data_IF_088504092397
#
_entry.id   IF_088504092397
#
_cell.length_a   1.000
_cell.length_b   1.000
_cell.length_c   1.000
_cell.angle_alpha   90.00
_cell.angle_beta   90.00
_cell.angle_gamma   90.00
#
_symmetry.space_group_name_H-M   'P 1'
#
loop_
_entity.id
_entity.type
_entity.pdbx_description
1 polymer ?
#
# COMPACT_ATOMS: atom_id res chain seq x y z
N UNK A 1 25.38 -30.67 29.90
CA UNK A 1 25.22 -29.92 29.05
C UNK A 1 23.84 -29.49 28.78
N UNK A 2 22.87 -30.74 28.06
CA UNK A 2 21.54 -29.82 28.15
C UNK A 2 20.82 -28.86 28.75
N UNK A 3 21.07 -28.64 30.15
CA UNK A 3 20.86 -27.43 30.56
C UNK A 3 21.33 -26.25 30.74
N UNK A 4 22.80 -26.44 30.58
CA UNK A 4 23.14 -24.91 30.23
C UNK A 4 22.96 -24.37 28.91
N UNK A 5 22.74 -25.50 27.78
CA UNK A 5 23.05 -25.37 26.62
C UNK A 5 21.10 -24.72 26.52
N UNK A 6 20.06 -25.20 27.08
CA UNK A 6 18.48 -24.35 27.72
C UNK A 6 18.75 -23.33 27.92
N UNK A 7 19.42 -22.91 28.96
CA UNK A 7 19.70 -21.28 29.53
C UNK A 7 20.20 -20.39 28.90
N UNK A 8 21.73 -20.70 28.12
CA UNK A 8 21.49 -19.62 26.92
C UNK A 8 21.03 -19.42 25.59
N UNK A 9 20.02 -20.80 25.16
CA UNK A 9 18.93 -20.56 24.31
C UNK A 9 17.99 -19.61 25.11
N UNK A 10 17.44 -19.95 25.96
CA UNK A 10 16.32 -18.94 26.53
C UNK A 10 17.23 -17.68 26.90
N UNK A 11 18.19 -17.47 27.03
CA UNK A 11 18.87 -15.74 27.54
C UNK A 11 18.56 -15.48 25.77
N UNK A 12 18.93 -15.91 25.09
CA UNK A 12 19.53 -15.41 23.57
C UNK A 12 17.91 -14.72 23.21
N UNK A 13 17.16 -15.68 23.61
CA UNK A 13 15.63 -15.45 22.89
C UNK A 13 14.70 -14.07 23.73
N UNK A 14 14.98 -14.15 25.01
CA UNK A 14 14.86 -13.05 25.96
C UNK A 14 15.11 -12.00 25.57
N UNK A 15 16.67 -12.25 25.32
CA UNK A 15 17.63 -10.81 24.70
C UNK A 15 17.42 -10.59 23.27
N UNK A 16 16.27 -11.06 22.18
CA UNK A 16 15.95 -11.18 20.96
C UNK A 16 14.49 -10.33 21.20
N UNK A 17 14.40 -10.72 21.88
CA UNK A 17 12.34 -10.28 21.98
C UNK A 17 12.87 -9.06 23.13
N UNK A 18 13.68 -8.72 23.75
CA UNK A 18 13.47 -7.37 24.19
C UNK A 18 13.97 -6.65 23.50
N UNK A 19 14.92 -6.50 22.55
CA UNK A 19 15.59 -5.81 21.95
C UNK A 19 14.60 -5.62 20.91
N UNK A 20 13.71 -6.50 20.34
CA UNK A 20 12.94 -6.17 19.39
C UNK A 20 12.02 -4.98 19.67
N UNK A 21 11.24 -5.33 21.04
CA UNK A 21 10.44 -4.52 21.70
C UNK A 21 10.83 -3.16 21.74
N UNK A 22 12.16 -2.77 22.31
CA UNK A 22 12.57 -1.51 22.02
C UNK A 22 13.08 -0.87 20.97
N UNK A 23 13.20 -1.61 19.82
CA UNK A 23 13.41 -0.79 18.29
C UNK A 23 12.35 -0.36 17.77
N UNK A 24 10.78 -1.41 17.99
CA UNK A 24 9.96 -1.83 17.49
C UNK A 24 8.40 -1.25 18.41
N UNK A 25 7.82 -0.34 17.78
CA UNK A 25 6.60 0.39 18.51
C UNK A 25 5.37 -0.25 17.44
N UNK A 26 4.58 -0.74 18.36
CA UNK A 26 3.48 -1.27 17.55
C UNK A 26 2.01 -0.73 18.12
N UNK A 27 1.83 0.21 17.36
CA UNK A 27 0.23 0.71 18.02
C UNK A 27 -0.64 -0.33 17.81
N UNK A 28 -1.10 -0.60 18.97
CA UNK A 28 -2.41 -1.50 19.81
C UNK A 28 -3.81 -1.19 18.82
N UNK A 29 -4.19 -0.35 17.95
CA UNK A 29 -5.10 0.12 16.91
C UNK A 29 -4.28 0.33 15.63
N UNK A 30 -4.66 0.27 14.29
CA UNK A 30 -4.67 1.37 13.29
C UNK A 30 -4.56 2.21 13.02
N UNK A 31 -3.38 3.03 12.99
CA UNK A 31 -3.15 4.70 12.87
C UNK A 31 -3.67 5.28 11.65
N UNK A 32 -4.45 5.75 11.19
CA UNK A 32 -4.43 6.79 9.86
C UNK A 32 -3.68 8.25 10.30
N UNK A 33 -3.40 8.71 9.17
CA UNK A 33 -3.08 9.80 9.44
C UNK A 33 -2.95 10.96 8.33
N UNK A 34 -3.66 11.92 8.29
CA UNK A 34 -4.06 12.58 6.91
C UNK A 34 -3.06 14.07 6.87
N UNK A 35 -3.22 14.18 5.88
CA UNK A 35 -2.50 15.80 5.54
C UNK A 35 -2.60 16.62 4.60
N UNK A 36 -2.96 17.64 4.00
CA UNK A 36 -3.33 18.62 3.33
C UNK A 36 -2.33 20.12 3.73
N UNK A 37 -2.18 20.72 2.63
CA UNK A 37 -2.25 22.47 3.51
C UNK A 37 -2.87 23.17 4.31
N UNK A 38 -4.36 22.33 4.96
CA UNK A 38 -5.35 23.06 5.45
C UNK A 38 -5.75 22.15 6.20
N UNK A 39 -4.94 20.73 6.38
CA UNK A 39 -5.66 20.09 7.67
C UNK A 39 -4.47 19.38 8.42
N UNK A 40 -4.66 19.43 9.91
CA UNK A 40 -3.59 18.59 10.57
C UNK A 40 -3.28 17.67 10.79
N UNK A 41 -2.03 17.45 11.15
CA UNK A 41 -1.75 15.34 11.30
C UNK A 41 -2.63 15.10 12.79
N UNK A 42 -3.77 14.54 12.04
CA UNK A 42 -4.68 14.08 13.18
C UNK A 42 -4.45 12.69 13.13
N UNK A 43 -4.61 12.20 14.06
CA UNK A 43 -4.96 10.23 14.54
C UNK A 43 -6.16 9.91 14.26
N UNK A 44 -6.40 9.05 13.42
CA UNK A 44 -7.85 8.55 13.06
C UNK A 44 -7.60 6.97 12.99
N UNK A 45 -8.96 6.05 13.21
CA UNK A 45 -9.12 4.57 12.84
C UNK A 45 -9.87 4.93 11.68
N UNK A 46 -10.78 6.18 11.56
CA UNK A 46 -11.51 5.96 10.00
C UNK A 46 -11.19 8.01 9.52
N UNK A 47 -10.79 8.23 8.49
CA UNK A 47 -10.80 9.57 8.29
C UNK A 47 -12.05 9.84 7.66
N UNK A 48 -12.82 11.15 7.45
CA UNK A 48 -13.87 11.71 6.85
C UNK A 48 -13.55 13.66 6.54
N UNK A 49 -14.01 13.37 5.22
CA UNK A 49 -14.07 15.05 4.83
C UNK A 49 -15.45 15.38 4.32
N UNK A 50 -15.82 16.18 4.83
CA UNK A 50 -17.10 16.91 5.09
C UNK A 50 -17.58 17.83 3.68
N UNK A 51 -15.88 17.91 3.29
CA UNK A 51 -15.98 19.22 2.09
C UNK A 51 -14.69 18.42 1.02
N UNK A 52 -15.16 17.29 0.09
CA UNK A 52 -13.86 16.91 -0.30
C UNK A 52 -14.31 17.46 -1.89
N UNK A 53 -13.07 17.42 -2.38
CA UNK A 53 -12.98 18.13 -3.97
C UNK A 53 -12.73 16.44 -5.25
N UNK A 54 -12.95 16.90 -6.44
CA UNK A 54 -12.99 16.12 -7.00
C UNK A 54 -11.97 15.87 -7.76
N UNK A 55 -10.84 14.55 -8.11
CA UNK A 55 -10.20 14.64 -8.93
C UNK A 55 -10.59 14.70 -10.40
N UNK A 56 -9.95 15.68 -10.97
CA UNK A 56 -10.16 15.89 -12.61
C UNK A 56 -10.05 14.10 -13.62
N UNK A 57 -10.82 13.92 -13.82
CA UNK A 57 -10.56 12.77 -15.01
C UNK A 57 -11.08 12.84 -16.40
N UNK A 58 -11.02 13.92 -16.96
CA UNK A 58 -11.51 14.59 -18.18
C UNK A 58 -10.89 14.10 -19.27
N UNK A 59 -9.46 13.83 -18.79
CA UNK A 59 -8.08 13.87 -19.60
C UNK A 59 -7.65 12.01 -19.27
N UNK A 60 -8.76 11.41 -18.56
CA UNK A 60 -8.17 10.31 -17.58
C UNK A 60 -7.60 10.26 -16.48
N UNK A 61 -7.78 9.44 -15.75
CA UNK A 61 -7.02 9.00 -14.14
C UNK A 61 -5.69 8.33 -14.54
N UNK A 62 -4.64 9.33 -14.08
CA UNK A 62 -3.09 8.95 -13.93
C UNK A 62 -2.99 8.25 -12.74
N UNK A 63 -2.40 7.58 -12.41
CA UNK A 63 -1.89 6.25 -11.09
C UNK A 63 -0.46 5.82 -11.17
N UNK A 64 0.19 6.13 -10.03
CA UNK A 64 1.52 5.00 -9.71
C UNK A 64 1.57 4.51 -9.16
N UNK A 65 1.95 2.97 -8.62
CA UNK A 65 1.99 2.43 -7.41
C UNK A 65 3.44 2.11 -7.72
N UNK A 66 3.62 1.73 -6.17
CA UNK A 66 5.20 1.53 -5.99
C UNK A 66 5.61 1.33 -4.88
N UNK A 67 6.03 -0.18 -4.64
CA UNK A 67 6.76 -0.43 -3.20
C UNK A 67 8.40 0.63 -3.51
N UNK A 68 8.02 1.87 -2.72
CA UNK A 68 9.42 2.53 -2.51
C UNK A 68 10.92 2.04 -1.50
N UNK A 69 10.50 0.51 -1.48
CA UNK A 69 11.70 0.22 -0.20
C UNK A 69 12.01 1.05 0.59
N UNK A 70 11.30 1.20 1.75
CA UNK A 70 11.56 2.13 2.51
C UNK A 70 12.68 3.22 2.25
N UNK A 71 13.02 3.87 0.84
CA UNK A 71 13.30 4.52 0.46
C UNK A 71 14.80 4.34 1.22
N UNK A 72 15.45 3.32 0.81
CA UNK A 72 16.41 2.82 0.74
C UNK A 72 17.97 2.85 -0.27
N UNK A 73 17.39 3.30 -1.33
CA UNK A 73 18.26 3.95 -2.48
C UNK A 73 18.60 5.37 -2.30
N UNK A 74 19.69 6.00 -2.67
CA UNK A 74 19.70 7.52 -2.80
C UNK A 74 19.15 8.03 -3.53
N UNK A 75 18.66 7.44 -5.34
CA UNK A 75 18.03 8.17 -6.10
C UNK A 75 16.19 7.80 -6.07
N UNK A 76 16.20 7.89 -4.92
CA UNK A 76 14.41 7.21 -4.42
C UNK A 76 13.71 8.51 -4.83
N UNK A 77 14.16 9.76 -4.42
CA UNK A 77 13.79 10.85 -4.67
C UNK A 77 13.56 11.74 -5.80
N UNK A 78 14.53 11.32 -6.68
CA UNK A 78 14.85 11.56 -8.75
C UNK A 78 13.70 10.85 -8.92
N UNK A 79 13.56 9.53 -8.55
CA UNK A 79 12.89 8.52 -9.44
C UNK A 79 11.44 8.87 -9.37
N UNK A 80 10.64 9.34 -7.60
CA UNK A 80 9.60 9.14 -7.52
C UNK A 80 9.23 10.67 -7.89
N UNK A 81 9.71 11.68 -8.26
CA UNK A 81 9.28 12.69 -9.01
C UNK A 81 9.07 12.62 -10.56
N UNK A 82 9.71 11.77 -10.94
CA UNK A 82 9.38 11.15 -12.46
C UNK A 82 8.39 10.31 -12.44
N UNK A 83 7.90 9.83 -12.17
CA UNK A 83 7.46 8.88 -11.70
C UNK A 83 5.84 9.21 -11.23
N UNK A 84 5.99 10.14 -10.37
CA UNK A 84 4.46 11.11 -9.94
C UNK A 84 4.43 12.03 -11.03
N UNK A 85 5.11 12.56 -11.67
CA UNK A 85 5.09 13.82 -12.70
C UNK A 85 3.36 13.45 -13.43
N UNK A 86 2.88 14.09 -13.40
CA UNK A 86 1.31 13.97 -13.83
C UNK A 86 0.04 12.87 -13.26
N UNK A 87 0.48 12.31 -12.42
CA UNK A 87 -0.33 11.41 -11.53
C UNK A 87 -1.32 12.63 -10.86
N UNK A 88 -2.63 11.64 -11.04
CA UNK A 88 -3.73 11.67 -10.16
C UNK A 88 -3.70 11.27 -8.90
N UNK A 89 -3.00 10.31 -8.63
CA UNK A 89 -2.94 9.22 -7.23
C UNK A 89 -1.57 8.45 -7.36
N UNK A 90 -0.86 8.40 -6.25
CA UNK A 90 0.29 7.38 -5.99
C UNK A 90 0.48 6.55 -4.99
N UNK A 91 0.39 5.39 -4.53
CA UNK A 91 -0.02 4.49 -3.69
C UNK A 91 1.22 3.99 -3.65
N UNK A 92 1.71 4.23 -2.53
CA UNK A 92 3.54 3.84 -1.93
C UNK A 92 3.47 2.96 -0.97
N UNK A 93 4.00 1.74 -1.11
CA UNK A 93 4.06 0.78 0.33
C UNK A 93 5.65 0.81 0.54
N UNK A 94 5.60 0.50 1.83
CA UNK A 94 7.09 0.56 2.41
C UNK A 94 7.08 2.29 2.48
N UNK A 95 6.84 3.10 2.74
CA UNK A 95 6.85 4.61 2.94
C UNK A 95 7.28 4.80 4.13
N UNK A 96 8.64 4.96 4.48
CA UNK A 96 9.36 5.33 6.06
C UNK A 96 8.90 7.44 5.93
N UNK A 97 8.04 7.37 7.01
CA UNK A 97 7.87 9.07 6.84
C UNK A 97 9.38 9.69 7.45
N UNK A 98 10.12 9.51 6.90
CA UNK A 98 11.81 10.26 7.05
C UNK A 98 11.09 12.11 6.87
N UNK A 99 12.36 12.96 7.21
CA UNK A 99 12.20 14.40 6.88
C UNK A 99 12.05 14.38 5.45
N UNK A 100 12.92 13.95 4.86
CA UNK A 100 12.85 14.24 2.97
C UNK A 100 11.08 14.01 2.82
N UNK A 101 10.96 12.78 3.03
CA UNK A 101 9.64 12.03 2.05
C UNK A 101 8.42 13.06 2.62
N UNK A 102 8.49 13.44 3.87
CA UNK A 102 7.63 14.29 4.67
C UNK A 102 7.69 16.02 3.90
N UNK A 103 8.98 16.43 3.55
CA UNK A 103 9.23 17.70 3.01
C UNK A 103 8.65 17.27 1.59
N UNK A 104 9.11 16.32 0.80
CA UNK A 104 8.82 15.85 -0.52
C UNK A 104 7.07 15.91 -0.71
N UNK A 105 6.19 15.18 0.30
CA UNK A 105 4.92 15.11 0.44
C UNK A 105 4.07 16.74 0.02
N UNK A 106 4.95 17.57 1.08
CA UNK A 106 4.46 18.94 1.68
C UNK A 106 4.74 19.97 0.64
N UNK A 107 5.91 19.96 0.12
CA UNK A 107 6.70 20.48 -1.51
C UNK A 107 5.32 20.40 -2.98
N UNK A 108 5.08 19.06 -2.88
CA UNK A 108 4.24 18.76 -3.85
C UNK A 108 3.01 18.97 -3.77
N UNK A 109 2.41 19.71 -2.31
CA UNK A 109 0.99 20.06 -2.51
C UNK A 109 0.03 18.45 -2.44
N UNK A 110 0.15 17.45 -2.02
CA UNK A 110 -0.66 16.53 -2.34
C UNK A 110 -1.43 16.12 -1.19
N UNK A 111 -2.65 16.37 -1.34
CA UNK A 111 -3.08 15.56 -0.23
C UNK A 111 -2.85 14.11 0.06
N UNK A 112 -2.41 13.69 1.30
CA UNK A 112 -1.44 12.64 2.14
C UNK A 112 -2.75 11.89 3.05
N UNK A 113 -2.90 10.66 2.49
CA UNK A 113 -3.39 9.73 3.57
C UNK A 113 -2.32 8.18 4.08
N UNK A 114 -2.15 7.90 4.72
CA UNK A 114 -1.33 6.85 5.35
C UNK A 114 -1.70 6.16 6.69
N UNK A 115 -1.19 4.69 6.56
CA UNK A 115 -1.18 4.10 7.79
C UNK A 115 -0.08 3.88 8.30
N UNK A 116 0.12 3.95 9.62
CA UNK A 116 0.96 3.71 10.43
C UNK A 116 1.14 2.74 10.72
N UNK A 117 1.92 1.45 9.97
CA UNK A 117 1.78 0.28 10.21
C UNK A 117 2.70 -0.15 11.91
N UNK A 118 3.92 0.27 11.79
CA UNK A 118 4.77 0.03 12.88
C UNK A 118 5.74 1.21 12.86
N UNK A 119 6.28 1.61 14.20
CA UNK A 119 7.29 2.88 14.21
C UNK A 119 8.62 1.87 14.61
N UNK A 120 9.94 2.37 13.88
CA UNK A 120 10.70 1.67 14.11
C UNK A 120 11.67 3.09 14.45
N UNK A 121 12.64 3.22 15.17
CA UNK A 121 13.63 4.72 15.31
C UNK A 121 12.75 5.82 15.23
N UNK A 122 11.16 5.89 15.73
CA UNK A 122 10.16 7.06 15.65
C UNK A 122 10.06 7.39 13.94
N UNK A 123 10.14 6.64 13.23
CA UNK A 123 9.85 6.37 11.89
C UNK A 123 9.02 5.34 11.64
N UNK A 124 7.50 5.97 11.25
CA UNK A 124 6.53 4.98 11.04
C UNK A 124 6.97 4.42 9.37
N UNK A 125 6.09 3.29 9.55
CA UNK A 125 6.42 2.59 8.13
C UNK A 125 4.93 2.20 8.21
N UNK A 126 4.75 1.94 6.32
CA UNK A 126 3.10 1.22 5.93
C UNK A 126 3.03 1.77 4.52
N UNK A 127 1.50 2.06 4.32
CA UNK A 127 1.12 2.34 2.91
C UNK A 127 0.63 3.68 2.97
N UNK A 128 1.08 4.35 1.72
CA UNK A 128 0.83 5.74 1.86
C UNK A 128 -0.05 6.23 0.27
N UNK A 129 -1.18 6.87 0.31
CA UNK A 129 -1.33 7.47 -0.99
C UNK A 129 -1.76 8.89 -1.09
N UNK A 130 -1.27 8.63 -1.99
CA UNK A 130 -0.92 10.57 -2.10
C UNK A 130 -2.72 10.92 -3.28
N UNK A 131 -2.57 12.12 -3.51
CA UNK A 131 -3.55 12.11 -4.14
C UNK A 131 -3.98 13.95 -4.21
N UNK A 132 -4.26 14.50 -5.43
CA UNK A 132 -4.44 15.57 -6.01
C UNK A 132 -5.08 16.76 -5.17
N UNK A 133 -6.67 16.05 -4.60
CA UNK A 133 -6.87 15.82 -2.99
C UNK A 133 -7.33 15.04 -2.20
N UNK A 134 -7.61 15.60 -1.25
CA UNK A 134 -7.85 14.38 -0.11
C UNK A 134 -9.50 13.59 -0.17
N UNK A 135 -9.41 12.42 0.09
CA UNK A 135 -10.41 11.41 -0.23
C UNK A 135 -11.50 11.64 0.54
N UNK A 136 -12.55 11.46 -0.08
CA UNK A 136 -13.64 11.75 0.98
C UNK A 136 -13.97 10.88 2.22
N UNK A 137 -13.01 9.78 2.24
CA UNK A 137 -12.87 8.75 3.39
C UNK A 137 -11.91 7.95 3.36
N UNK A 138 -11.48 7.83 4.37
CA UNK A 138 -10.09 6.59 4.70
C UNK A 138 -9.91 5.86 5.93
N UNK A 139 -9.88 4.67 5.72
CA UNK A 139 -9.92 3.90 6.91
C UNK A 139 -8.44 2.76 6.73
N UNK A 140 -8.09 2.55 8.01
CA UNK A 140 -6.50 2.40 8.01
C UNK A 140 -6.88 0.46 8.26
N UNK A 141 -6.30 -0.37 8.30
CA UNK A 141 -6.14 -1.83 8.34
C UNK A 141 -4.74 -2.23 8.51
N UNK A 142 -4.35 -2.63 9.80
CA UNK A 142 -3.55 -3.88 9.66
C UNK A 142 -3.55 -4.94 9.94
N UNK A 143 -2.82 -5.97 9.98
CA UNK A 143 -2.76 -7.08 9.64
C UNK A 143 -1.40 -7.71 10.28
N UNK A 144 -1.75 -8.18 11.80
CA UNK A 144 -0.18 -8.75 12.06
C UNK A 144 0.12 -10.16 11.97
N UNK A 145 2.19 -10.04 11.33
CA UNK A 145 2.52 -11.39 10.87
C UNK A 145 2.76 -12.19 11.89
N UNK A 146 2.55 -13.46 11.65
CA UNK A 146 3.05 -14.51 13.17
C UNK A 146 4.24 -14.69 13.55
N UNK A 147 5.26 -13.90 12.46
CA UNK A 147 6.46 -14.56 13.15
C UNK A 147 7.58 -13.19 13.21
N UNK A 148 7.20 -12.38 12.29
CA UNK A 148 8.09 -11.12 12.33
C UNK A 148 7.33 -9.79 13.43
N UNK A 149 6.04 -10.24 13.56
CA UNK A 149 4.98 -9.05 14.38
C UNK A 149 5.45 -7.68 13.66
N UNK A 150 5.65 -7.67 12.94
CA UNK A 150 5.74 -6.34 11.70
C UNK A 150 4.01 -6.30 11.12
N UNK A 151 3.54 -5.59 11.66
CA UNK A 151 1.63 -6.11 11.11
C UNK A 151 2.36 -5.17 9.35
N UNK A 152 1.42 -5.70 8.12
CA UNK A 152 1.37 -5.47 7.23
C UNK A 152 -0.10 -4.41 7.33
N UNK A 153 0.15 -3.62 6.02
CA UNK A 153 -0.84 -2.20 6.15
C UNK A 153 -1.58 -2.47 4.82
N UNK A 154 -3.33 -2.12 5.05
CA UNK A 154 -3.54 -1.86 4.02
C UNK A 154 -4.92 -0.40 3.99
N UNK A 155 -4.63 0.19 3.03
CA UNK A 155 -5.69 1.59 3.17
C UNK A 155 -6.55 1.44 2.24
N UNK A 156 -7.75 1.87 2.41
CA UNK A 156 -8.86 1.60 1.71
C UNK A 156 -9.24 3.63 1.75
N UNK A 157 -9.70 3.77 0.86
CA UNK A 157 -10.10 5.46 0.87
C UNK A 157 -11.53 5.43 -0.67
N UNK A 158 -11.80 6.42 -0.53
CA UNK A 158 -12.82 6.96 -1.44
C UNK A 158 -12.70 8.24 -1.66
N UNK A 159 -12.43 8.03 -3.06
CA UNK A 159 -12.13 9.81 -4.15
C UNK A 159 -13.16 10.20 -4.63
N UNK A 160 -13.94 11.06 -4.58
CA UNK A 160 -15.19 11.83 -5.61
C UNK A 160 -14.04 11.90 -6.98
N UNK A 161 -14.78 11.94 -7.94
CA UNK A 161 -14.17 12.06 -9.26
C UNK A 161 -15.20 12.92 -10.03
N UNK A 162 -14.40 14.09 -11.23
CA UNK A 162 -15.19 15.32 -11.23
C UNK A 162 -16.38 14.99 -12.81
N UNK A 163 -16.46 13.28 -12.90
CA UNK A 163 -17.65 13.03 -13.17
C UNK A 163 -18.77 12.97 -12.44
N UNK A 164 -18.52 12.99 -11.45
CA UNK A 164 -19.62 12.63 -10.22
C UNK A 164 -19.40 11.36 -9.71
N UNK A 165 -19.03 10.35 -10.40
CA UNK A 165 -18.93 9.37 -9.58
C UNK A 165 -17.70 8.92 -8.28
N UNK A 166 -17.66 7.98 -7.88
CA UNK A 166 -16.68 7.87 -6.44
C UNK A 166 -15.33 6.74 -6.80
N UNK A 167 -14.38 7.12 -6.77
CA UNK A 167 -13.50 5.96 -6.40
C UNK A 167 -13.00 5.23 -5.52
N UNK A 168 -13.48 4.25 -4.99
CA UNK A 168 -12.75 3.32 -4.25
C UNK A 168 -11.51 2.64 -4.52
N UNK A 169 -10.10 3.54 -3.57
CA UNK A 169 -9.19 2.79 -4.26
C UNK A 169 -8.59 2.08 -2.86
N UNK A 170 -7.88 1.03 -2.87
CA UNK A 170 -7.41 0.01 -1.94
C UNK A 170 -6.08 -0.11 -2.38
N UNK A 171 -5.00 0.67 -1.24
CA UNK A 171 -4.02 0.28 -1.09
C UNK A 171 -3.06 -0.46 -0.48
N UNK A 172 -2.43 -1.91 -0.75
CA UNK A 172 -2.03 -3.04 0.15
C UNK A 172 -0.65 -3.08 0.08
N UNK A 173 -0.14 -3.32 1.24
CA UNK A 173 1.37 -4.01 1.04
C UNK A 173 0.73 -5.75 2.73
N UNK A 174 0.89 -6.51 1.60
CA UNK A 174 0.35 -8.10 2.09
C UNK A 174 1.06 -8.25 3.21
N UNK A 175 0.82 -9.68 3.61
CA UNK A 175 1.53 -10.30 4.89
C UNK A 175 2.44 -11.07 3.58
N UNK A 176 3.89 -11.26 4.50
CA UNK A 176 4.86 -11.87 3.53
C UNK A 176 4.87 -13.49 3.53
N UNK A 177 4.91 -13.81 4.78
CA UNK A 177 5.41 -14.84 5.87
C UNK A 177 4.34 -15.74 6.63
N UNK A 178 3.83 -16.83 5.61
CA UNK A 178 2.21 -17.54 6.24
C UNK A 178 2.91 -18.67 6.50
N UNK A 179 2.29 -19.69 7.08
CA UNK A 179 2.17 -21.06 7.40
C UNK A 179 1.21 -21.30 6.36
N UNK A 180 1.34 -21.80 5.20
CA UNK A 180 -0.11 -21.15 3.77
C UNK A 180 -0.86 -20.36 3.66
N UNK A 181 -2.17 -20.79 3.21
CA UNK A 181 -2.62 -19.50 3.21
C UNK A 181 -4.01 -18.92 3.68
N UNK A 182 -3.62 -19.24 4.62
CA UNK A 182 -5.02 -18.70 5.46
C UNK A 182 -5.11 -17.24 6.01
N UNK A 183 -3.44 -17.20 6.57
CA UNK A 183 -3.85 -15.36 7.27
C UNK A 183 -3.96 -14.62 5.96
N UNK A 184 -3.68 -15.03 4.95
CA UNK A 184 -3.12 -14.15 3.90
C UNK A 184 -4.40 -13.83 3.08
N UNK A 185 -5.47 -15.22 2.49
CA UNK A 185 -6.93 -15.42 2.46
C UNK A 185 -7.71 -14.08 3.64
N UNK A 186 -7.43 -14.50 4.97
CA UNK A 186 -8.06 -13.72 5.45
C UNK A 186 -7.97 -12.03 5.84
N UNK A 187 -6.78 -11.82 5.20
CA UNK A 187 -6.50 -10.16 5.24
C UNK A 187 -7.10 -10.14 3.60
N UNK A 188 -7.31 -10.58 2.73
CA UNK A 188 -8.25 -10.34 1.23
C UNK A 188 -9.21 -10.10 1.51
N UNK A 189 -9.94 -11.35 2.41
CA UNK A 189 -11.54 -11.28 2.75
C UNK A 189 -12.17 -9.86 3.48
N UNK A 190 -11.04 -10.00 4.56
CA UNK A 190 -11.61 -8.47 5.47
C UNK A 190 -11.79 -7.03 4.53
N UNK A 191 -10.77 -7.06 3.33
CA UNK A 191 -10.48 -6.04 2.29
C UNK A 191 -11.51 -6.13 1.17
N UNK A 192 -11.88 -7.29 1.30
CA UNK A 192 -13.03 -7.70 -0.41
C UNK A 192 -14.23 -7.68 0.01
N UNK A 193 -14.49 -7.53 1.43
CA UNK A 193 -15.92 -7.22 1.92
C UNK A 193 -16.47 -6.19 1.65
N UNK A 194 -16.00 -4.95 1.87
CA UNK A 194 -16.51 -3.60 1.83
C UNK A 194 -16.77 -3.75 0.53
N UNK A 195 -16.30 -4.19 -0.57
CA UNK A 195 -16.82 -4.36 -2.14
C UNK A 195 -17.62 -4.89 -2.56
N UNK A 196 -18.10 -6.07 -1.85
CA UNK A 196 -19.19 -6.82 -2.41
C UNK A 196 -20.35 -5.87 -2.49
N UNK A 197 -20.78 -4.88 -1.75
CA UNK A 197 -21.77 -3.40 -1.70
C UNK A 197 -21.26 -2.75 -1.96
N UNK A 198 -20.22 -2.23 -2.96
CA UNK A 198 -19.43 -1.36 -3.02
C UNK A 198 -19.90 -1.55 -4.62
N UNK A 199 -20.60 -0.49 -5.63
CA UNK A 199 -20.86 -0.76 -7.10
C UNK A 199 -20.18 -0.02 -7.66
N UNK A 200 -19.10 1.46 -7.32
CA UNK A 200 -18.92 2.32 -8.38
C UNK A 200 -17.44 1.79 -8.82
N UNK A 201 -16.64 2.58 -9.42
CA UNK A 201 -15.20 2.19 -9.89
C UNK A 201 -14.08 1.96 -8.79
N UNK A 202 -13.37 0.84 -9.03
CA UNK A 202 -12.30 0.44 -8.18
C UNK A 202 -11.17 0.33 -8.18
N UNK A 203 -10.21 0.64 -7.49
CA UNK A 203 -8.47 0.39 -8.02
C UNK A 203 -8.11 -0.50 -6.70
N UNK A 204 -7.72 -1.54 -6.48
CA UNK A 204 -7.06 -2.33 -5.64
C UNK A 204 -5.29 -2.52 -6.29
N UNK A 205 -4.62 -1.90 -5.48
CA UNK A 205 -3.33 -2.22 -5.85
C UNK A 205 -2.37 -1.80 -4.86
N UNK A 206 -0.97 -3.01 -5.43
CA UNK A 206 0.00 -2.70 -4.37
C UNK A 206 0.61 -3.97 -4.22
N UNK A 207 1.35 -3.98 -2.85
CA UNK A 207 2.38 -5.84 -3.16
C UNK A 207 1.46 -6.69 -2.51
N UNK A 208 1.23 -7.13 -3.30
CA UNK A 208 0.63 -8.46 -2.65
C UNK A 208 1.43 -9.42 -2.34
N UNK A 209 2.70 -9.73 -2.30
CA UNK A 209 3.15 -10.36 -1.67
C UNK A 209 2.70 -11.68 -2.05
N UNK A 210 2.61 -11.97 -3.72
CA UNK A 210 1.78 -12.89 -4.38
C UNK A 210 3.04 -14.16 -4.93
N UNK A 211 4.35 -14.25 -3.87
CA UNK A 211 5.23 -15.26 -4.48
C UNK A 211 4.71 -16.75 -5.17
N UNK A 212 3.98 -16.96 -4.69
CA UNK A 212 4.02 -18.86 -4.67
C UNK A 212 2.66 -19.29 -5.44
N UNK A 213 2.31 -19.65 -6.48
CA UNK A 213 1.43 -19.96 -7.06
C UNK A 213 -0.08 -20.42 -6.50
N UNK A 214 -0.01 -21.07 -5.37
CA UNK A 214 -1.17 -21.06 -3.85
C UNK A 214 -1.60 -19.34 -3.81
N UNK A 215 -0.64 -18.64 -3.89
CA UNK A 215 -0.80 -17.41 -3.03
C UNK A 215 -1.58 -16.43 -4.62
N UNK A 216 -1.01 -17.13 -5.15
CA UNK A 216 -1.57 -15.67 -6.76
C UNK A 216 -2.70 -16.85 -6.82
N UNK A 217 -3.51 -17.70 -6.46
CA UNK A 217 -4.60 -18.42 -6.51
C UNK A 217 -5.33 -17.84 -5.86
N UNK A 218 -5.41 -18.19 -4.92
CA UNK A 218 -6.22 -17.17 -3.58
C UNK A 218 -6.23 -15.78 -3.32
N UNK A 219 -5.03 -15.21 -4.48
CA UNK A 219 -5.59 -13.64 -5.02
C UNK A 219 -6.48 -13.58 -5.82
N UNK A 220 -5.99 -13.66 -6.80
CA UNK A 220 -7.10 -14.21 -7.99
C UNK A 220 -8.69 -14.74 -8.06
N UNK A 221 -8.65 -15.40 -7.00
CA UNK A 221 -9.91 -16.14 -7.05
C UNK A 221 -10.91 -14.92 -5.91
N UNK A 222 -10.04 -14.13 -5.01
CA UNK A 222 -10.82 -13.18 -3.94
C UNK A 222 -10.87 -12.08 -4.57
N UNK A 223 -10.41 -11.76 -5.70
CA UNK A 223 -10.32 -10.58 -6.56
C UNK A 223 -11.35 -10.57 -7.48
N UNK A 224 -11.39 -11.99 -8.05
CA UNK A 224 -12.26 -11.91 -8.92
C UNK A 224 -14.05 -11.96 -8.74
N UNK A 225 -14.09 -12.58 -7.40
CA UNK A 225 -15.44 -12.62 -6.79
C UNK A 225 -15.91 -11.28 -6.38
N UNK A 226 -15.41 -10.65 -6.53
CA UNK A 226 -16.24 -9.15 -5.93
C UNK A 226 -15.67 -8.46 -7.85
N UNK A 227 -15.77 -9.46 -8.34
CA UNK A 227 -15.55 -8.70 -10.44
C UNK A 227 -13.88 -7.65 -10.53
N UNK A 228 -13.14 -7.71 -9.68
CA UNK A 228 -11.85 -7.01 -10.45
C UNK A 228 -10.97 -7.95 -11.41
N UNK A 229 -10.55 -7.04 -12.10
CA UNK A 229 -9.67 -7.62 -12.69
C UNK A 229 -8.38 -7.17 -13.17
N UNK A 230 -7.07 -7.61 -13.44
CA UNK A 230 -5.99 -7.60 -13.36
C UNK A 230 -5.46 -6.88 -14.70
N UNK A 231 -4.85 -5.33 -14.52
CA UNK A 231 -3.99 -4.51 -15.63
C UNK A 231 -2.95 -5.68 -15.88
N UNK A 232 -3.26 -5.71 -17.42
CA UNK A 232 -1.52 -6.21 -18.23
C UNK A 232 -1.12 -4.85 -18.47
N UNK A 233 0.14 -4.86 -18.46
CA UNK A 233 1.30 -4.39 -18.30
C UNK A 233 1.59 -4.15 -20.08
N UNK A 234 2.76 -3.43 -20.78
CA UNK A 234 3.50 -3.16 -21.75
C UNK A 234 4.36 -2.10 -21.67
N UNK A 235 5.91 -2.19 -21.77
CA UNK A 235 6.28 -3.81 -21.03
C UNK A 235 5.97 -3.70 -19.50
N UNK A 236 6.03 -4.99 -19.72
CA UNK A 236 5.47 -5.71 -18.35
C UNK A 236 7.64 -5.79 -17.34
N UNK A 237 7.74 -5.06 -16.46
CA UNK A 237 8.93 -5.72 -15.93
C UNK A 237 8.82 -5.33 -14.66
N UNK A 238 7.61 -5.47 -13.93
CA UNK A 238 7.18 -5.86 -12.75
C UNK A 238 8.64 -6.71 -12.14
N UNK A 239 8.73 -6.56 -10.95
CA UNK A 239 9.62 -7.31 -9.94
C UNK A 239 9.03 -8.54 -9.97
N UNK A 240 9.84 -9.99 -10.35
CA UNK A 240 9.64 -11.17 -9.96
C UNK A 240 10.50 -11.81 -9.09
N UNK A 241 9.42 -12.31 -8.41
CA UNK A 241 10.53 -13.05 -7.21
C UNK A 241 10.78 -14.29 -7.76
N UNK A 242 11.74 -15.06 -7.05
CA UNK A 242 12.67 -16.48 -7.46
C UNK A 242 11.70 -17.38 -8.04
N UNK A 243 10.93 -17.17 -8.17
CA UNK A 243 9.84 -18.29 -8.65
C UNK A 243 9.29 -17.83 -9.93
N UNK A 244 9.49 -16.66 -10.39
CA UNK A 244 9.07 -16.50 -11.24
C UNK A 244 7.43 -14.96 -11.62
N UNK A 245 7.28 -15.11 -10.50
CA UNK A 245 5.86 -14.45 -9.79
C UNK A 245 6.11 -13.01 -9.65
N UNK A 246 5.40 -12.18 -10.58
CA UNK A 246 5.19 -10.94 -9.95
C UNK A 246 4.48 -10.82 -8.59
N UNK A 247 4.74 -9.83 -7.54
CA UNK A 247 4.59 -9.50 -6.21
C UNK A 247 3.61 -8.13 -6.36
N UNK A 248 3.50 -7.45 -7.34
CA UNK A 248 3.32 -5.98 -7.52
C UNK A 248 1.67 -6.38 -8.51
N UNK A 249 0.78 -5.71 -8.14
CA UNK A 249 -0.49 -6.00 -8.95
C UNK A 249 -1.50 -4.93 -8.85
N UNK A 250 -1.96 -4.51 -9.93
CA UNK A 250 -3.02 -3.50 -10.11
C UNK A 250 -4.25 -3.87 -10.91
N UNK A 251 -5.21 -4.05 -9.99
CA UNK A 251 -6.66 -4.75 -10.30
C UNK A 251 -7.87 -3.53 -10.40
N UNK A 252 -8.83 -3.80 -11.06
CA UNK A 252 -9.59 -2.97 -11.12
C UNK A 252 -10.94 -3.01 -11.75
N UNK A 253 -11.84 -2.44 -11.73
CA UNK A 253 -13.38 -2.76 -12.06
C UNK A 253 -14.21 -1.42 -12.13
N UNK A 254 -15.08 -1.24 -13.32
CA UNK A 254 -15.86 0.31 -13.26
C UNK A 254 -15.03 1.09 -14.19
N UNK A 255 -13.75 0.48 -15.06
CA UNK A 255 -12.63 1.62 -15.14
C UNK A 255 -12.23 0.95 -16.76
N UNK A 256 -11.81 1.84 -17.67
CA UNK A 256 -11.01 1.37 -18.91
C UNK A 256 -9.61 1.65 -18.76
N UNK A 257 -8.82 0.55 -19.32
CA UNK A 257 -6.97 0.89 -18.78
C UNK A 257 -7.05 1.44 -20.63
N UNK A 258 -6.44 2.59 -20.53
CA UNK A 258 -6.11 3.43 -21.77
C UNK A 258 -4.31 3.18 -22.20
N UNK A 259 -3.95 2.50 -20.87
CA UNK A 259 -2.22 2.82 -20.82
C UNK A 259 -1.85 2.23 -19.82
N UNK A 260 -0.63 1.01 -19.28
CA UNK A 260 -0.73 0.43 -19.01
C UNK A 260 1.22 -0.11 -18.96
N UNK A 261 1.85 0.25 -18.39
CA UNK A 261 3.10 -0.22 -18.16
C UNK A 261 4.11 -0.01 -16.76
N UNK A 262 5.00 -1.13 -16.41
CA UNK A 262 6.41 -1.20 -15.19
C UNK A 262 7.34 -1.20 -16.00
N UNK A 263 7.91 0.58 -15.84
CA UNK A 263 9.13 1.11 -16.01
C UNK A 263 10.33 -0.16 -15.24
N UNK A 264 11.34 0.34 -15.58
CA UNK A 264 12.59 -0.47 -15.01
C UNK A 264 13.28 0.64 -13.87
N UNK A 265 13.34 0.75 -12.86
CA UNK A 265 14.42 1.34 -11.78
C UNK A 265 15.51 0.92 -11.14
N UNK A 266 16.67 1.57 -10.02
CA UNK A 266 17.27 0.85 -9.42
C UNK A 266 17.13 1.89 -7.71
N UNK A 267 15.83 2.66 -7.94
CA UNK A 267 15.57 3.03 -7.17
C UNK A 267 14.84 2.82 -5.84
N UNK A 268 14.63 1.41 -5.78
CA UNK A 268 14.36 0.24 -5.30
C UNK A 268 14.16 -1.12 -5.80
N UNK A 269 13.98 -1.66 -4.97
CA UNK A 269 14.22 -3.37 -5.43
C UNK A 269 12.71 -3.16 -6.31
N UNK A 270 11.80 -3.06 -5.99
CA UNK A 270 10.57 -3.02 -6.76
C UNK A 270 10.65 -2.26 -8.12
N UNK A 271 10.12 -2.66 -9.43
CA UNK A 271 9.50 -1.82 -10.52
C UNK A 271 8.17 -1.12 -10.23
N UNK A 272 8.53 0.02 -10.23
CA UNK A 272 6.91 0.55 -10.13
C UNK A 272 6.11 0.41 -11.35
N UNK A 273 4.94 0.12 -11.17
CA UNK A 273 3.32 0.83 -11.89
C UNK A 273 3.13 1.89 -12.20
N UNK A 274 2.72 2.01 -13.96
CA UNK A 274 2.14 3.02 -13.92
C UNK A 274 1.13 3.17 -15.01
N UNK A 275 -0.30 3.23 -14.59
CA UNK A 275 -1.55 2.80 -14.87
C UNK A 275 -2.36 4.12 -15.62
N UNK A 276 -3.05 4.47 -17.02
CA UNK A 276 -3.93 5.35 -17.08
C UNK A 276 -5.55 4.93 -17.19
N UNK A 277 -6.21 5.36 -16.43
CA UNK A 277 -7.49 4.82 -16.78
C UNK A 277 -8.16 5.72 -17.57
N UNK A 278 -9.29 5.20 -18.39
CA UNK A 278 -10.62 5.94 -18.59
C UNK A 278 -11.73 5.76 -17.78
N UNK A 279 -11.80 7.23 -17.11
CA UNK A 279 -13.42 6.77 -16.51
C UNK A 279 -14.58 7.09 -17.18
N UNK A 280 -15.76 6.09 -16.96
CA UNK A 280 -16.77 6.23 -17.80
C UNK A 280 -17.77 7.45 -18.11
#
# INVERSE_FOLDING_TARGET
>A
MFKKTIIVITLLITLAVVSFHLIFVIPNKPNLITSSQNTSNDIYSCYQNSEPRAIDVSDGLDITVWNIYKQNRSNWQSELNKLSAGSDLVLLQEASMTEELRQWVTSGQWGSTRVNAFEAFEQSAGVLNLATHLPIEACAYTHEEPWLQLPKSALWSRYQLSNGEQLAVINIHAVNFTFGTEDYKAQLKSLTDNLQKYRGPVIFAGDFNSWSEARFAVLKGALEQVGLTEVAFDPDNRTQFITGLVLDHVFYRGLEVEKAKAPITDASDHNPMRVTFKVK
#
